data_IF_411260857350
#
_entry.id   IF_411260857350
#
_cell.length_a   1.000
_cell.length_b   1.000
_cell.length_c   1.000
_cell.angle_alpha   90.00
_cell.angle_beta   90.00
_cell.angle_gamma   90.00
#
_symmetry.space_group_name_H-M   'P 1'
#
loop_
_entity.id
_entity.type
_entity.pdbx_description
1 polymer ?
#
# COMPACT_ATOMS: atom_id res chain seq x y z
N UNK A 1 -9.84 82.05 -2.86
CA UNK A 1 -9.96 82.66 -4.29
C UNK A 1 -8.49 83.26 -4.36
N UNK A 2 -8.15 81.97 -5.45
CA UNK A 2 -6.91 82.55 -6.25
C UNK A 2 -6.95 83.80 -7.51
N UNK A 3 -6.50 85.20 -7.45
CA UNK A 3 -7.20 85.82 -8.62
C UNK A 3 -6.93 85.40 -9.63
N UNK A 4 -8.07 85.60 -10.97
CA UNK A 4 -7.19 85.18 -12.17
C UNK A 4 -5.91 86.01 -12.93
N UNK A 5 -4.77 85.40 -13.06
CA UNK A 5 -3.59 86.24 -13.96
C UNK A 5 -3.80 85.79 -15.32
N UNK A 6 -4.02 86.93 -15.91
CA UNK A 6 -4.22 86.57 -17.76
C UNK A 6 -2.86 86.10 -17.61
N UNK A 7 -2.17 84.98 -18.87
CA UNK A 7 -0.94 84.93 -19.59
C UNK A 7 -0.56 85.58 -20.77
N UNK A 8 0.74 86.44 -20.27
CA UNK A 8 0.69 87.08 -21.76
C UNK A 8 2.15 86.52 -22.50
N UNK A 9 2.59 85.98 -22.03
CA UNK A 9 3.54 85.58 -22.88
C UNK A 9 3.41 83.22 -22.88
N UNK A 10 4.20 83.18 -24.37
CA UNK A 10 4.19 81.51 -24.27
C UNK A 10 4.93 80.86 -23.26
N UNK A 11 6.12 81.54 -22.96
CA UNK A 11 6.82 80.84 -21.77
C UNK A 11 5.55 80.69 -20.46
N UNK A 12 5.15 81.64 -20.20
CA UNK A 12 4.00 81.07 -19.41
C UNK A 12 3.05 79.63 -19.25
N UNK A 13 2.54 80.04 -20.39
CA UNK A 13 1.76 78.72 -20.56
C UNK A 13 2.71 77.95 -20.61
N UNK A 14 3.25 77.37 -21.16
CA UNK A 14 4.54 76.61 -21.19
C UNK A 14 4.41 76.04 -19.61
N UNK A 15 5.18 77.05 -18.78
CA UNK A 15 5.46 76.34 -17.48
C UNK A 15 4.06 76.06 -16.67
N UNK A 16 2.86 76.99 -16.65
CA UNK A 16 1.61 76.73 -16.36
C UNK A 16 1.08 74.88 -16.53
N UNK A 17 1.52 74.66 -18.12
CA UNK A 17 0.96 73.68 -18.66
C UNK A 17 2.35 72.44 -18.21
N UNK A 18 3.20 72.51 -18.09
CA UNK A 18 4.21 71.73 -17.66
C UNK A 18 3.79 71.58 -15.50
N UNK A 19 3.82 72.69 -15.39
CA UNK A 19 3.14 72.19 -13.88
C UNK A 19 2.17 71.62 -13.27
N UNK A 20 0.97 71.71 -14.55
CA UNK A 20 -0.35 70.76 -14.45
C UNK A 20 0.40 69.09 -14.85
N UNK A 21 0.77 69.09 -16.09
CA UNK A 21 1.29 67.90 -16.39
C UNK A 21 1.63 66.88 -15.46
N UNK A 22 3.15 67.90 -14.79
CA UNK A 22 3.74 67.36 -13.29
C UNK A 22 3.08 66.65 -12.08
N UNK A 23 1.80 67.41 -11.93
CA UNK A 23 1.13 66.77 -10.96
C UNK A 23 0.49 65.97 -11.41
N UNK A 24 -0.14 65.99 -12.56
CA UNK A 24 -0.85 64.43 -13.06
C UNK A 24 -0.10 63.50 -13.16
N UNK A 25 1.31 63.69 -13.73
CA UNK A 25 1.90 62.18 -13.76
C UNK A 25 2.57 61.92 -12.77
N UNK A 26 2.21 62.77 -11.68
CA UNK A 26 2.56 62.39 -10.05
C UNK A 26 2.10 61.41 -9.22
N UNK A 27 0.35 61.62 -9.85
CA UNK A 27 -0.49 60.82 -9.07
C UNK A 27 -0.75 59.16 -9.11
N UNK A 28 0.32 58.86 -10.79
CA UNK A 28 0.10 57.64 -11.34
C UNK A 28 1.57 57.62 -11.25
N UNK A 29 2.44 57.95 -10.89
CA UNK A 29 4.03 57.18 -10.61
C UNK A 29 4.06 56.12 -10.44
N UNK A 30 2.86 55.29 -9.29
CA UNK A 30 3.12 54.15 -8.70
C UNK A 30 2.18 53.09 -9.95
N UNK A 31 1.52 53.61 -11.28
CA UNK A 31 1.21 52.70 -11.97
C UNK A 31 1.44 51.69 -12.83
N UNK A 32 2.89 51.70 -12.97
CA UNK A 32 3.80 50.69 -13.52
C UNK A 32 4.10 49.74 -12.17
N UNK A 33 4.10 50.06 -11.70
CA UNK A 33 4.58 49.21 -10.09
C UNK A 33 3.62 48.29 -10.01
N UNK A 34 2.55 48.54 -9.73
CA UNK A 34 1.17 48.43 -9.11
C UNK A 34 0.67 47.36 -10.73
N UNK A 35 1.17 47.82 -11.84
CA UNK A 35 0.67 46.76 -12.56
C UNK A 35 1.85 45.64 -12.92
N UNK A 36 2.75 45.84 -12.29
CA UNK A 36 3.71 44.40 -12.16
C UNK A 36 3.54 43.57 -10.90
N UNK A 37 2.96 44.12 -10.06
CA UNK A 37 2.50 43.51 -8.71
C UNK A 37 1.36 42.52 -8.66
N UNK A 38 0.30 43.20 -10.17
CA UNK A 38 -0.93 42.43 -10.10
C UNK A 38 -0.89 41.26 -10.99
N UNK A 39 0.20 41.98 -12.22
CA UNK A 39 0.71 40.48 -12.89
C UNK A 39 1.70 39.55 -12.52
N UNK A 40 2.38 39.58 -11.23
CA UNK A 40 3.11 38.75 -10.68
C UNK A 40 2.13 37.91 -9.32
N UNK A 41 0.97 38.74 -9.09
CA UNK A 41 -0.19 38.23 -8.05
C UNK A 41 -0.65 37.29 -9.04
N UNK A 42 -1.66 37.65 -10.13
CA UNK A 42 -2.16 36.32 -10.76
C UNK A 42 -1.12 35.15 -11.15
N UNK A 43 0.29 35.70 -11.90
CA UNK A 43 1.20 34.26 -12.11
C UNK A 43 1.38 33.28 -11.04
N UNK A 44 1.09 33.74 -9.64
CA UNK A 44 1.32 33.11 -8.42
C UNK A 44 0.00 32.32 -7.98
N UNK A 45 -0.45 33.37 -8.25
CA UNK A 45 -2.34 32.86 -8.16
C UNK A 45 -2.66 31.53 -8.70
N UNK A 46 -2.25 31.79 -10.29
CA UNK A 46 -2.47 30.93 -10.91
C UNK A 46 -1.67 29.17 -10.86
N UNK A 47 -0.61 29.62 -10.10
CA UNK A 47 0.69 28.53 -10.07
C UNK A 47 -0.11 27.84 -8.60
N UNK A 48 -0.22 28.30 -7.64
CA UNK A 48 -0.74 28.26 -6.78
C UNK A 48 -1.72 26.88 -6.72
N UNK A 49 -2.89 27.52 -7.55
CA UNK A 49 -4.56 26.89 -7.94
C UNK A 49 -3.81 25.47 -8.76
N UNK A 50 -2.97 25.81 -9.67
CA UNK A 50 -2.34 24.28 -10.02
C UNK A 50 -1.46 23.36 -9.41
N UNK A 51 -1.11 23.90 -8.06
CA UNK A 51 -0.06 23.11 -7.02
C UNK A 51 -1.23 22.35 -6.44
N UNK A 52 -2.88 23.02 -5.98
CA UNK A 52 -3.19 22.84 -4.80
C UNK A 52 -4.46 21.95 -5.36
N UNK A 53 -4.46 21.91 -7.00
CA UNK A 53 -5.32 20.86 -7.74
C UNK A 53 -4.06 19.55 -7.88
N UNK A 54 -3.09 19.94 -8.53
CA UNK A 54 -1.83 18.19 -8.50
C UNK A 54 -1.57 17.81 -7.10
N UNK A 55 -1.99 18.34 -5.97
CA UNK A 55 -1.69 17.93 -4.39
C UNK A 55 -2.81 17.06 -4.29
N UNK A 56 -4.14 17.74 -4.39
CA UNK A 56 -5.84 16.60 -4.55
C UNK A 56 -5.37 15.80 -4.93
N UNK A 57 -4.87 15.53 -6.31
CA UNK A 57 -5.14 14.06 -7.17
C UNK A 57 -4.22 13.32 -6.89
N UNK A 58 -2.82 13.74 -6.45
CA UNK A 58 -2.10 13.07 -5.28
C UNK A 58 -2.92 12.19 -4.09
N UNK A 59 -3.17 13.00 -3.31
CA UNK A 59 -4.09 12.68 -2.33
C UNK A 59 -5.23 11.62 -2.19
N UNK A 60 -5.71 11.78 -3.24
CA UNK A 60 -6.53 11.04 -3.17
C UNK A 60 -6.58 9.23 -4.31
N UNK A 61 -4.90 9.79 -5.34
CA UNK A 61 -4.28 8.46 -5.62
C UNK A 61 -3.85 7.73 -4.42
N UNK A 62 -3.14 8.54 -3.40
CA UNK A 62 -2.52 7.73 -2.25
C UNK A 62 -3.55 7.02 -1.27
N UNK A 63 -4.62 7.88 -1.28
CA UNK A 63 -5.71 7.22 -0.48
C UNK A 63 -5.96 5.64 -0.76
N UNK A 64 -6.38 6.09 -2.28
CA UNK A 64 -7.02 4.81 -2.71
C UNK A 64 -5.93 3.48 -2.95
N UNK A 65 -4.32 3.90 -3.10
CA UNK A 65 -3.35 2.98 -2.77
C UNK A 65 -3.45 2.06 -1.17
N UNK A 66 -4.06 3.23 -0.60
CA UNK A 66 -3.25 2.67 1.49
C UNK A 66 -4.87 1.94 1.42
N UNK A 67 -6.34 2.31 0.68
CA UNK A 67 -7.01 1.57 1.12
C UNK A 67 -6.91 -0.25 0.53
N UNK A 68 -6.42 -0.18 -0.90
CA UNK A 68 -5.58 -1.70 -1.62
C UNK A 68 -4.84 -2.10 -1.00
N UNK A 69 -3.93 -1.33 -0.43
CA UNK A 69 -2.73 -2.25 0.43
C UNK A 69 -3.03 -2.74 1.52
N UNK A 70 -3.95 -1.84 2.49
CA UNK A 70 -4.69 -2.59 3.83
C UNK A 70 -5.08 -3.49 3.91
N UNK A 71 -6.18 -3.64 2.74
CA UNK A 71 -6.97 -4.81 1.93
C UNK A 71 -6.16 -6.06 1.77
N UNK A 72 -5.47 -6.04 1.00
CA UNK A 72 -4.37 -7.10 0.11
C UNK A 72 -3.61 -7.72 1.81
N UNK A 73 -3.21 -6.94 2.64
CA UNK A 73 -2.51 -6.95 3.81
C UNK A 73 -3.28 -7.42 5.26
N UNK A 74 -4.83 -7.59 5.27
CA UNK A 74 -5.43 -7.93 5.78
C UNK A 74 -6.46 -9.49 5.24
N UNK A 75 -6.08 -9.41 3.69
CA UNK A 75 -6.43 -10.60 3.52
C UNK A 75 -5.14 -11.86 3.53
N UNK A 76 -3.86 -11.49 2.94
CA UNK A 76 -2.66 -12.22 3.47
C UNK A 76 -2.51 -12.26 4.88
N UNK A 77 -2.74 -11.50 5.86
CA UNK A 77 -2.83 -11.74 7.16
C UNK A 77 -3.78 -13.04 7.55
N UNK A 78 -4.75 -12.81 7.12
CA UNK A 78 -6.16 -14.28 7.41
C UNK A 78 -5.90 -15.08 6.97
N UNK A 79 -5.39 -15.12 5.20
CA UNK A 79 -4.52 -16.39 4.61
C UNK A 79 -3.40 -16.90 5.22
N UNK A 80 -2.55 -16.55 6.35
CA UNK A 80 -1.26 -16.82 6.66
C UNK A 80 -1.81 -17.72 7.97
N UNK A 81 -2.86 -16.96 9.00
CA UNK A 81 -3.89 -17.42 9.96
C UNK A 81 -4.45 -18.86 9.58
N UNK A 82 -5.35 -18.99 8.87
CA UNK A 82 -5.84 -20.42 8.50
C UNK A 82 -4.70 -21.04 7.73
N UNK A 83 -3.75 -20.84 7.39
CA UNK A 83 -2.91 -22.11 7.23
C UNK A 83 -1.91 -22.74 8.54
N UNK A 84 -1.69 -21.61 9.19
CA UNK A 84 -1.20 -22.04 10.44
C UNK A 84 -2.26 -23.16 10.82
N UNK A 85 -3.22 -22.12 11.80
CA UNK A 85 -4.27 -23.08 12.14
C UNK A 85 -4.47 -24.16 11.73
N UNK A 86 -4.94 -24.50 10.23
CA UNK A 86 -5.28 -25.89 9.15
C UNK A 86 -3.96 -26.50 9.59
N UNK A 87 -2.15 -26.15 10.06
CA UNK A 87 -1.03 -27.19 9.97
C UNK A 87 -1.30 -27.59 11.70
N UNK A 88 -1.42 -26.40 12.89
CA UNK A 88 -1.82 -27.02 13.64
C UNK A 88 -2.57 -28.19 14.41
N UNK A 89 -3.77 -28.04 13.53
CA UNK A 89 -4.90 -29.19 13.69
C UNK A 89 -4.81 -30.00 12.26
N UNK A 90 -3.54 -30.39 12.34
CA UNK A 90 -3.35 -31.36 10.89
C UNK A 90 -4.45 -31.75 9.65
N UNK A 91 -4.46 -30.60 9.25
CA UNK A 91 -5.58 -30.07 8.24
C UNK A 91 -4.55 -30.41 6.82
N UNK A 92 -4.65 -31.13 5.96
CA UNK A 92 -4.44 -30.47 4.91
C UNK A 92 -4.80 -29.02 4.18
N UNK A 93 -3.59 -28.39 3.89
CA UNK A 93 -3.43 -27.15 3.44
C UNK A 93 -4.38 -26.47 2.29
N UNK A 94 -4.81 -27.56 2.12
CA UNK A 94 -5.98 -27.08 1.04
C UNK A 94 -7.16 -26.99 1.72
N UNK A 95 -6.97 -27.34 2.84
CA UNK A 95 -8.74 -27.17 3.47
C UNK A 95 -8.70 -25.88 4.76
N UNK A 96 -7.18 -25.16 4.66
CA UNK A 96 -6.63 -23.77 5.53
C UNK A 96 -7.77 -23.03 3.85
N UNK A 97 -7.44 -22.56 3.52
CA UNK A 97 -8.30 -21.52 2.64
C UNK A 97 -10.50 -21.88 2.68
N UNK A 98 -10.44 -23.02 3.25
CA UNK A 98 -11.93 -23.20 3.82
C UNK A 98 -12.63 -23.18 5.28
N UNK A 99 -11.25 -22.61 6.06
CA UNK A 99 -12.24 -22.52 7.28
C UNK A 99 -12.60 -20.78 7.03
N UNK A 100 -13.71 -21.13 7.89
CA UNK A 100 -14.84 -20.14 8.33
C UNK A 100 -14.98 -19.82 9.79
N UNK A 101 -14.94 -18.51 10.06
CA UNK A 101 -14.14 -17.40 11.12
C UNK A 101 -13.98 -16.09 11.12
N UNK A 102 -14.50 -15.21 11.69
CA UNK A 102 -14.30 -13.88 11.38
C UNK A 102 -13.05 -13.80 12.34
N UNK A 103 -12.66 -14.79 13.46
CA UNK A 103 -11.53 -14.25 14.25
C UNK A 103 -10.54 -15.45 14.16
N UNK A 104 -9.34 -15.75 14.86
CA UNK A 104 -8.30 -16.94 14.85
C UNK A 104 -9.15 -17.60 16.16
N UNK A 105 -10.35 -17.58 16.34
CA UNK A 105 -10.79 -18.46 17.52
C UNK A 105 -12.08 -18.99 16.73
N UNK A 106 -12.68 -18.64 15.89
CA UNK A 106 -13.70 -19.22 15.04
C UNK A 106 -12.90 -19.73 14.46
N UNK A 107 -11.79 -19.84 13.17
CA UNK A 107 -10.83 -20.68 12.74
C UNK A 107 -10.25 -22.19 13.23
N UNK A 108 -10.10 -21.80 14.78
CA UNK A 108 -9.24 -23.03 15.23
C UNK A 108 -10.73 -23.85 15.95
N UNK A 109 -11.75 -23.57 15.84
CA UNK A 109 -13.46 -24.33 16.66
C UNK A 109 -13.48 -24.44 15.00
N UNK A 110 -13.74 -24.10 13.62
CA UNK A 110 -13.78 -24.65 12.57
C UNK A 110 -12.55 -26.19 12.19
N UNK A 111 -11.55 -25.37 12.38
CA UNK A 111 -10.18 -26.18 12.09
C UNK A 111 -10.64 -27.81 12.97
N UNK A 112 -10.81 -27.55 14.41
CA UNK A 112 -11.34 -28.38 14.98
C UNK A 112 -12.64 -29.52 14.56
N UNK A 113 -13.15 -28.92 14.26
CA UNK A 113 -14.64 -29.80 13.95
C UNK A 113 -14.07 -30.47 12.62
N UNK A 114 -13.17 -29.56 11.57
CA UNK A 114 -12.89 -30.30 10.14
C UNK A 114 -12.02 -31.60 10.86
N UNK A 115 -11.29 -31.66 11.35
CA UNK A 115 -10.00 -32.55 11.78
C UNK A 115 -11.05 -33.38 12.64
N UNK A 116 -12.18 -33.45 13.39
CA UNK A 116 -12.35 -34.56 13.64
C UNK A 116 -13.24 -35.13 13.05
N UNK A 117 -13.57 -34.97 12.08
CA UNK A 117 -14.36 -35.61 10.66
C UNK A 117 -13.26 -36.12 9.76
N UNK A 118 -11.86 -35.70 10.12
CA UNK A 118 -11.13 -36.49 8.81
C UNK A 118 -10.32 -37.28 9.82
N UNK A 119 -10.47 -37.71 11.59
CA UNK A 119 -9.30 -38.31 12.40
C UNK A 119 -10.35 -40.07 11.83
N UNK A 120 -9.20 -40.59 11.71
CA UNK A 120 -9.54 -41.91 11.34
C UNK A 120 -10.34 -42.93 12.23
N UNK A 121 -11.84 -43.02 11.91
CA UNK A 121 -12.61 -44.02 13.02
C UNK A 121 -12.46 -44.96 13.31
N UNK A 122 -11.14 -45.79 12.65
CA UNK A 122 -10.72 -47.38 12.96
C UNK A 122 -9.17 -46.97 13.15
N UNK A 123 -8.43 -47.51 13.81
CA UNK A 123 -7.12 -47.84 13.88
C UNK A 123 -6.79 -48.28 12.26
N UNK A 124 -5.61 -47.47 11.38
CA UNK A 124 -4.94 -47.94 10.06
C UNK A 124 -4.27 -49.21 10.39
N UNK A 125 -4.82 -50.56 10.56
CA UNK A 125 -4.14 -51.68 10.42
C UNK A 125 -2.55 -51.45 10.55
N UNK A 126 -1.85 -51.91 11.17
CA UNK A 126 0.10 -52.37 10.50
C UNK A 126 -0.16 -52.49 9.20
N UNK A 127 0.81 -51.82 8.55
CA UNK A 127 1.34 -52.89 7.15
C UNK A 127 1.57 -53.92 7.12
N UNK A 128 1.12 -54.59 6.10
CA UNK A 128 1.54 -55.62 6.06
C UNK A 128 2.90 -55.81 6.03
N UNK A 129 3.90 -56.54 6.77
CA UNK A 129 5.16 -56.61 6.66
C UNK A 129 5.18 -57.54 5.97
N UNK A 130 6.38 -57.11 4.79
CA UNK A 130 6.68 -58.37 3.38
C UNK A 130 8.42 -58.75 4.05
N UNK A 131 8.53 -58.54 5.22
CA UNK A 131 9.68 -59.81 5.60
C UNK A 131 8.98 -60.65 5.73
N UNK A 132 9.77 -62.26 5.43
CA UNK A 132 9.21 -63.50 6.00
C UNK A 132 8.91 -63.50 7.39
N UNK A 133 8.46 -63.60 8.17
CA UNK A 133 8.10 -64.28 9.92
C UNK A 133 9.11 -65.44 9.91
N UNK A 134 10.35 -64.87 10.55
CA UNK A 134 11.40 -65.98 10.96
C UNK A 134 10.91 -66.19 12.70
N UNK A 135 10.08 -67.34 12.65
CA UNK A 135 9.73 -67.87 13.66
C UNK A 135 10.74 -68.35 14.87
N UNK A 136 11.55 -68.79 14.35
CA UNK A 136 12.63 -69.72 14.41
C UNK A 136 14.12 -69.03 14.72
N UNK A 137 14.88 -69.24 15.94
CA UNK A 137 15.87 -68.00 16.02
C UNK A 137 16.92 -68.92 15.29
N UNK A 138 17.26 -70.06 14.87
CA UNK A 138 18.18 -70.60 14.06
C UNK A 138 17.87 -70.45 12.40
N UNK A 139 16.50 -70.31 12.31
CA UNK A 139 16.13 -70.18 10.67
C UNK A 139 16.40 -68.65 10.62
N UNK A 140 16.76 -67.70 11.54
CA UNK A 140 17.08 -66.50 11.10
C UNK A 140 18.33 -65.77 11.44
N UNK A 141 19.19 -66.97 11.79
CA UNK A 141 20.87 -67.08 12.13
C UNK A 141 20.97 -67.78 10.33
N UNK A 142 20.32 -68.55 10.15
CA UNK A 142 20.95 -69.05 9.05
C UNK A 142 20.24 -68.11 7.58
N UNK A 143 18.97 -67.19 7.60
CA UNK A 143 18.90 -66.12 6.70
C UNK A 143 19.78 -65.48 6.91
N UNK A 144 20.51 -64.95 7.68
CA UNK A 144 21.37 -63.86 7.84
C UNK A 144 23.26 -64.31 7.80
N UNK A 145 23.20 -65.73 7.75
CA UNK A 145 24.26 -65.96 7.31
C UNK A 145 24.27 -65.97 5.94
N UNK A 146 23.35 -66.52 5.26
CA UNK A 146 22.68 -66.54 3.76
C UNK A 146 22.83 -65.22 3.20
N UNK A 147 22.53 -63.93 3.71
CA UNK A 147 22.16 -62.84 3.30
C UNK A 147 23.89 -62.01 3.48
N UNK A 148 24.52 -62.52 4.04
CA UNK A 148 26.12 -61.65 4.55
C UNK A 148 26.94 -62.58 3.54
N UNK A 149 26.88 -63.71 2.72
CA UNK A 149 27.34 -64.46 1.70
C UNK A 149 26.83 -64.26 0.64
N UNK A 150 25.58 -63.60 -0.16
CA UNK A 150 25.04 -63.25 -1.28
C UNK A 150 25.97 -61.39 -0.92
N UNK A 151 26.00 -61.05 -0.12
CA UNK A 151 26.48 -59.20 -0.15
C UNK A 151 28.00 -58.89 -0.13
N UNK A 152 28.38 -60.08 0.08
CA UNK A 152 30.08 -60.20 0.18
C UNK A 152 30.75 -60.08 -0.89
N UNK A 153 30.13 -59.80 -2.06
CA UNK A 153 30.94 -59.83 -3.58
C UNK A 153 30.86 -58.71 -4.14
N UNK A 154 31.42 -57.43 -3.76
CA UNK A 154 31.77 -56.19 -4.43
C UNK A 154 32.77 -55.93 -3.32
#
# INVERSE_FOLDING_TARGET
>A
MSDFKIIETQEELDAVIKARLSREREKYADYEDLKKQLADFEAKETTYQNTINDLKTREADLTSQIESLNGDLTKTKLQTAKQRIATEYGLPLDLAERLQGDDEEGFKADAERLASYLAPKQPTPPMKSNEPAISDSKEASWAEMARNLINTGD
#
